data_IF_455083581554
#
_entry.id   IF_455083581554
#
_cell.length_a   1.000
_cell.length_b   1.000
_cell.length_c   1.000
_cell.angle_alpha   90.00
_cell.angle_beta   90.00
_cell.angle_gamma   90.00
#
_symmetry.space_group_name_H-M   'P 1'
#
loop_
_entity.id
_entity.type
_entity.pdbx_description
1 polymer ?
#
# COMPACT_ATOMS: atom_id res chain seq x y z
N UNK A 1 -3.05 -29.81 24.28
CA UNK A 1 -1.36 -29.51 24.56
C UNK A 1 -0.71 -29.24 23.25
N UNK A 2 -0.57 -27.65 23.60
CA UNK A 2 -0.01 -26.93 22.94
C UNK A 2 1.69 -27.27 22.56
N UNK A 3 1.51 -27.71 21.07
CA UNK A 3 2.61 -28.21 20.51
C UNK A 3 3.57 -27.08 20.57
N UNK A 4 4.56 -26.62 21.36
CA UNK A 4 5.63 -26.03 21.44
C UNK A 4 6.27 -25.79 19.85
N UNK A 5 5.97 -24.86 19.20
CA UNK A 5 7.38 -24.95 17.69
C UNK A 5 8.32 -24.74 18.61
N UNK A 6 9.51 -26.06 17.99
CA UNK A 6 10.89 -26.16 18.21
C UNK A 6 11.25 -26.18 17.31
N UNK A 7 11.92 -24.84 16.64
CA UNK A 7 12.80 -24.81 15.08
C UNK A 7 14.10 -25.49 14.53
N UNK A 8 14.62 -26.52 16.01
CA UNK A 8 15.68 -26.91 15.70
C UNK A 8 15.87 -28.96 15.83
N UNK A 9 14.79 -29.49 15.75
CA UNK A 9 14.03 -30.96 15.73
C UNK A 9 13.65 -30.99 14.97
N UNK A 10 13.05 -30.83 14.11
CA UNK A 10 12.30 -30.99 12.39
C UNK A 10 13.24 -31.77 11.54
N UNK A 11 13.21 -33.33 11.26
CA UNK A 11 13.72 -34.46 10.54
C UNK A 11 13.80 -34.06 8.98
N UNK A 12 14.85 -34.32 8.06
CA UNK A 12 14.89 -33.71 6.92
C UNK A 12 13.89 -34.86 5.97
N UNK A 13 13.46 -34.49 5.02
CA UNK A 13 13.24 -33.43 4.19
C UNK A 13 12.26 -32.59 4.25
N UNK A 14 12.36 -31.35 4.69
CA UNK A 14 11.70 -29.68 4.85
C UNK A 14 11.99 -29.25 3.59
N UNK A 15 13.28 -28.99 3.18
CA UNK A 15 13.12 -28.20 2.20
C UNK A 15 12.61 -27.95 0.75
N UNK A 16 12.72 -29.13 0.37
CA UNK A 16 11.48 -29.34 -1.01
C UNK A 16 10.14 -28.99 -0.89
N UNK A 17 9.78 -29.17 0.44
CA UNK A 17 7.44 -28.89 0.33
C UNK A 17 7.94 -27.66 0.79
N UNK A 18 9.14 -26.87 1.60
CA UNK A 18 8.54 -25.69 1.40
C UNK A 18 8.41 -24.54 0.64
N UNK A 19 9.68 -25.38 -0.07
CA UNK A 19 10.17 -24.09 -1.74
C UNK A 19 8.60 -24.26 -2.51
N UNK A 20 8.23 -25.29 -2.53
CA UNK A 20 6.81 -25.84 -3.15
C UNK A 20 5.62 -24.49 -2.59
N UNK A 21 5.68 -24.56 -0.98
CA UNK A 21 4.67 -23.63 0.02
C UNK A 21 4.51 -22.26 -0.27
N UNK A 22 6.07 -21.82 -0.45
CA UNK A 22 6.72 -20.50 -0.60
C UNK A 22 6.06 -20.37 -2.28
N UNK A 23 6.26 -20.42 -2.78
CA UNK A 23 6.16 -20.27 -4.63
C UNK A 23 4.69 -20.56 -4.42
N UNK A 24 3.63 -21.07 -3.93
CA UNK A 24 2.36 -21.47 -4.05
C UNK A 24 1.84 -20.17 -3.97
N UNK A 25 2.02 -19.03 -2.49
CA UNK A 25 1.69 -18.29 -1.92
C UNK A 25 2.48 -16.67 -2.61
N UNK A 26 4.04 -17.12 -2.86
CA UNK A 26 4.31 -15.69 -3.60
C UNK A 26 3.76 -15.43 -5.11
N UNK A 27 3.44 -16.57 -5.72
CA UNK A 27 2.92 -16.45 -7.27
C UNK A 27 1.60 -15.51 -7.53
N UNK A 28 0.26 -15.50 -6.40
CA UNK A 28 -0.54 -15.30 -6.21
C UNK A 28 -0.54 -13.46 -5.76
N UNK A 29 0.28 -13.44 -4.74
CA UNK A 29 0.68 -11.92 -4.13
C UNK A 29 1.69 -11.56 -5.42
N UNK A 30 2.25 -11.80 -5.76
CA UNK A 30 3.18 -10.92 -6.97
C UNK A 30 2.61 -10.57 -8.04
N UNK A 31 1.48 -11.24 -8.58
CA UNK A 31 0.18 -11.34 -9.87
C UNK A 31 -0.53 -10.28 -8.64
N UNK A 32 -0.97 -10.38 -7.84
CA UNK A 32 -1.83 -8.89 -6.79
C UNK A 32 -0.87 -7.42 -7.03
N UNK A 33 0.40 -7.62 -6.99
CA UNK A 33 1.30 -6.15 -6.66
C UNK A 33 1.00 -6.43 -8.00
N UNK A 34 1.53 -6.71 -8.70
CA UNK A 34 1.53 -6.30 -10.37
C UNK A 34 0.56 -5.55 -11.12
N UNK A 35 -0.80 -5.98 -10.24
CA UNK A 35 -2.19 -5.89 -10.90
C UNK A 35 -2.52 -4.39 -10.16
N UNK A 36 -1.92 -4.02 -8.99
CA UNK A 36 -2.07 -3.12 -8.54
C UNK A 36 -1.81 -1.95 -8.91
N UNK A 37 -0.15 -2.08 -9.35
CA UNK A 37 0.72 -1.00 -9.86
C UNK A 37 0.07 -0.60 -11.26
N UNK A 38 0.19 -1.49 -11.98
CA UNK A 38 -0.66 -1.65 -13.74
C UNK A 38 -1.50 -0.39 -14.03
N UNK A 39 -2.41 0.24 -13.47
CA UNK A 39 -3.28 1.51 -13.61
C UNK A 39 -2.85 2.71 -13.69
N UNK A 40 -1.64 3.37 -12.90
CA UNK A 40 -1.02 4.01 -12.77
C UNK A 40 -0.29 4.84 -14.32
N UNK A 41 0.34 3.80 -14.81
CA UNK A 41 1.01 3.82 -15.93
C UNK A 41 0.31 4.12 -17.26
N UNK A 42 -0.60 3.26 -17.33
CA UNK A 42 -1.66 2.85 -18.28
C UNK A 42 -2.24 4.23 -18.45
N UNK A 43 -3.03 4.73 -17.14
CA UNK A 43 -3.39 6.08 -17.59
C UNK A 43 -2.36 7.01 -17.69
N UNK A 44 -1.42 7.30 -16.98
CA UNK A 44 -0.37 8.12 -17.63
C UNK A 44 -0.35 8.33 -19.45
N UNK A 45 0.04 7.06 -19.85
CA UNK A 45 0.05 6.30 -21.37
C UNK A 45 -1.13 7.35 -22.09
N UNK A 46 -2.22 6.95 -21.72
CA UNK A 46 -3.52 7.34 -22.17
C UNK A 46 -3.63 9.17 -21.84
N UNK A 47 -3.38 9.77 -20.77
CA UNK A 47 -3.21 11.39 -20.67
C UNK A 47 -2.16 11.56 -21.65
N UNK A 48 -1.32 11.14 -22.13
CA UNK A 48 -0.10 11.41 -22.89
C UNK A 48 -0.45 11.61 -24.64
N UNK A 49 -1.61 11.24 -24.64
CA UNK A 49 -2.16 10.82 -26.03
C UNK A 49 -3.21 12.22 -26.32
N UNK A 50 -3.80 12.87 -25.21
CA UNK A 50 -4.24 14.35 -25.55
C UNK A 50 -3.61 15.07 -25.67
N UNK A 51 -4.47 15.98 -26.42
CA UNK A 51 -3.64 17.24 -26.93
C UNK A 51 -2.53 18.11 -26.39
N UNK A 52 -1.11 18.28 -26.86
CA UNK A 52 -0.09 18.90 -27.05
C UNK A 52 -0.07 19.72 -25.64
N UNK A 53 -1.35 20.79 -25.91
CA UNK A 53 -1.19 21.98 -24.66
C UNK A 53 -1.55 21.56 -23.58
N UNK A 54 -2.76 20.71 -23.22
CA UNK A 54 -3.45 20.16 -22.02
C UNK A 54 -2.86 18.88 -21.04
N UNK A 55 -2.28 18.27 -22.16
CA UNK A 55 -1.51 17.29 -21.75
C UNK A 55 -0.49 17.16 -21.23
N UNK A 56 0.98 18.56 -21.05
CA UNK A 56 1.82 18.55 -20.31
C UNK A 56 0.91 19.06 -19.05
N UNK A 57 0.27 19.76 -18.59
CA UNK A 57 -0.56 20.19 -17.35
C UNK A 57 -0.88 19.57 -16.64
N UNK A 58 -1.34 18.49 -17.13
CA UNK A 58 -2.68 17.34 -16.36
C UNK A 58 -1.42 16.47 -16.14
N UNK A 59 -0.35 16.03 -16.90
CA UNK A 59 0.82 14.94 -16.67
C UNK A 59 1.92 15.67 -15.36
N UNK A 60 2.14 16.85 -15.87
CA UNK A 60 2.97 17.46 -14.64
C UNK A 60 2.03 17.77 -13.11
N UNK A 61 0.75 18.07 -12.97
CA UNK A 61 -0.35 17.83 -12.09
C UNK A 61 -0.87 16.69 -11.47
N UNK A 62 -0.95 15.55 -12.26
CA UNK A 62 -0.83 14.19 -11.69
C UNK A 62 0.19 13.98 -11.30
N UNK A 63 1.55 13.96 -11.87
CA UNK A 63 2.75 13.55 -11.33
C UNK A 63 3.09 14.02 -9.76
N UNK A 64 3.16 15.90 -9.66
CA UNK A 64 2.88 16.04 -8.05
C UNK A 64 2.17 15.64 -7.57
N UNK A 65 1.03 15.26 -7.83
CA UNK A 65 -0.02 15.04 -6.69
C UNK A 65 -0.10 13.18 -6.46
N UNK A 66 0.39 12.52 -7.37
CA UNK A 66 0.94 11.12 -6.86
C UNK A 66 2.40 11.15 -5.97
N UNK A 67 3.17 12.29 -5.95
CA UNK A 67 4.30 12.05 -5.36
C UNK A 67 4.06 12.61 -4.04
N UNK A 68 2.85 13.41 -3.91
CA UNK A 68 2.18 13.82 -2.52
C UNK A 68 1.45 13.06 -1.95
N UNK A 69 0.76 12.17 -2.69
CA UNK A 69 0.21 11.28 -2.34
C UNK A 69 0.94 10.30 -1.50
N UNK A 70 2.08 9.72 -2.45
CA UNK A 70 2.88 8.49 -2.21
C UNK A 70 3.74 9.43 -0.66
N UNK A 71 4.21 10.21 -0.39
CA UNK A 71 4.73 10.64 0.50
C UNK A 71 4.12 10.61 1.51
N UNK A 72 2.74 11.49 1.67
CA UNK A 72 2.11 12.14 2.41
C UNK A 72 1.16 10.60 3.37
N UNK A 73 0.32 9.92 1.99
CA UNK A 73 -0.43 9.30 2.57
C UNK A 73 0.35 7.57 2.49
N UNK A 74 0.79 7.18 1.37
CA UNK A 74 1.00 5.72 1.01
C UNK A 74 1.90 5.37 1.59
N UNK A 75 2.91 6.14 2.04
CA UNK A 75 4.12 5.85 2.80
C UNK A 75 3.33 5.37 4.52
N UNK A 76 2.67 6.18 4.72
CA UNK A 76 2.31 5.93 6.15
C UNK A 76 1.72 4.42 6.20
N UNK A 77 0.53 4.35 5.38
CA UNK A 77 -0.18 2.57 5.30
C UNK A 77 0.86 1.61 5.17
N UNK A 78 1.59 1.82 4.34
CA UNK A 78 2.67 0.92 3.95
C UNK A 78 3.14 0.32 5.29
N UNK A 79 3.88 1.41 6.14
CA UNK A 79 4.59 1.57 7.35
C UNK A 79 3.77 0.32 7.95
N UNK A 80 2.64 0.93 8.72
CA UNK A 80 1.25 0.12 9.43
C UNK A 80 1.17 -1.00 8.88
N UNK A 81 1.19 -1.70 7.47
CA UNK A 81 1.05 -2.56 6.66
C UNK A 81 1.76 -3.36 7.12
N UNK A 82 3.33 -2.79 6.78
CA UNK A 82 4.71 -3.75 7.07
C UNK A 82 4.22 -4.19 8.75
N UNK A 83 4.11 -3.23 10.16
CA UNK A 83 4.16 -3.53 11.48
C UNK A 83 3.03 -4.68 11.51
N UNK A 84 1.71 -4.90 10.65
CA UNK A 84 0.79 -5.95 10.62
C UNK A 84 0.75 -7.15 9.95
N UNK A 85 1.96 -7.19 9.56
CA UNK A 85 1.93 -8.40 8.90
C UNK A 85 3.01 -9.01 9.25
N UNK A 86 3.98 -8.52 10.10
CA UNK A 86 4.75 -8.70 11.05
C UNK A 86 3.88 -9.46 12.47
N UNK A 87 3.20 -8.79 12.92
CA UNK A 87 2.38 -9.28 14.02
C UNK A 87 1.35 -10.51 13.88
N UNK A 88 0.90 -10.11 12.42
CA UNK A 88 -0.36 -11.36 11.96
C UNK A 88 0.73 -12.47 11.79
N UNK A 89 2.03 -12.19 11.43
CA UNK A 89 3.08 -13.50 11.58
C UNK A 89 3.18 -14.01 13.00
N UNK A 90 3.49 -13.44 13.84
CA UNK A 90 4.10 -13.44 15.17
C UNK A 90 2.38 -14.56 15.74
N UNK A 91 1.45 -13.51 16.00
CA UNK A 91 0.15 -14.20 16.13
C UNK A 91 0.07 -15.73 15.71
N UNK A 92 0.01 -15.87 13.94
CA UNK A 92 -0.20 -16.98 13.65
C UNK A 92 1.23 -18.13 14.22
N UNK A 93 2.48 -17.76 14.76
CA UNK A 93 3.38 -18.74 15.07
C UNK A 93 3.56 -19.32 16.60
N UNK A 94 2.02 -18.16 17.05
CA UNK A 94 2.03 -18.87 18.63
C UNK A 94 0.45 -19.98 18.61
N UNK A 95 0.47 -19.92 17.34
CA UNK A 95 -0.82 -21.20 17.46
C UNK A 95 -2.26 -20.68 17.59
N UNK A 96 -2.46 -19.25 18.00
CA UNK A 96 -3.56 -18.70 18.63
C UNK A 96 -4.65 -18.27 17.71
N UNK A 97 -5.60 -18.79 16.69
CA UNK A 97 -6.54 -18.62 16.10
C UNK A 97 -7.17 -17.09 16.53
N UNK A 98 -7.41 -17.09 17.58
CA UNK A 98 -8.35 -16.06 18.09
C UNK A 98 -7.83 -14.78 18.20
N UNK A 99 -6.42 -14.94 18.73
CA UNK A 99 -5.24 -13.72 18.74
C UNK A 99 -5.26 -13.03 17.09
N UNK A 100 -5.44 -13.69 16.27
CA UNK A 100 -5.52 -13.32 14.87
C UNK A 100 -7.17 -12.11 14.46
N UNK A 101 -7.80 -12.77 14.96
CA UNK A 101 -9.22 -12.00 15.09
C UNK A 101 -8.94 -10.50 15.83
N UNK A 102 -8.01 -10.66 16.98
CA UNK A 102 -7.84 -9.28 17.67
C UNK A 102 -6.74 -8.47 16.66
N UNK A 103 -5.85 -8.58 15.95
CA UNK A 103 -5.24 -8.51 14.76
C UNK A 103 -5.55 -7.47 13.81
N UNK A 104 -7.01 -8.22 13.34
CA UNK A 104 -7.51 -7.66 12.54
C UNK A 104 -8.31 -6.76 12.51
N UNK A 105 -8.99 -6.06 14.09
CA UNK A 105 -9.68 -5.90 14.70
C UNK A 105 -9.00 -4.18 14.77
N UNK A 106 -7.86 -4.66 15.67
CA UNK A 106 -6.54 -3.72 15.91
C UNK A 106 -6.23 -2.81 14.38
N UNK A 107 -5.87 -3.35 13.61
CA UNK A 107 -5.66 -2.92 12.00
C UNK A 107 -7.23 -2.50 11.88
N UNK A 108 -8.05 -2.60 11.78
CA UNK A 108 -9.63 -1.83 11.27
C UNK A 108 -9.67 -0.61 12.06
N UNK A 109 -9.50 -0.41 13.15
CA UNK A 109 -9.23 0.46 13.82
C UNK A 109 -8.35 1.34 13.69
N UNK A 110 -6.93 0.73 13.80
CA UNK A 110 -5.71 1.82 13.35
C UNK A 110 -5.96 2.41 11.70
N UNK A 111 -6.73 1.55 10.90
CA UNK A 111 -6.95 2.27 9.61
C UNK A 111 -8.38 3.18 9.56
N UNK A 112 -8.81 3.04 10.32
CA UNK A 112 -10.03 3.92 10.21
C UNK A 112 -9.87 5.35 11.16
N UNK A 113 -8.60 5.59 12.24
CA UNK A 113 -8.24 6.53 12.85
C UNK A 113 -6.90 7.29 12.34
N UNK A 114 -6.05 6.41 11.24
CA UNK A 114 -5.33 7.11 10.80
C UNK A 114 -5.99 7.66 9.03
N UNK A 115 -7.29 7.13 8.51
CA UNK A 115 -8.25 8.17 7.66
C UNK A 115 -8.40 9.48 7.40
N UNK A 116 -8.82 9.70 8.88
CA UNK A 116 -9.17 11.57 9.16
C UNK A 116 -8.44 11.86 9.16
N UNK A 117 -7.04 11.81 9.81
CA UNK A 117 -5.36 12.98 9.30
C UNK A 117 -5.26 13.03 8.09
N UNK A 118 -5.67 11.85 7.40
CA UNK A 118 -4.83 11.38 6.15
C UNK A 118 -5.49 12.35 4.70
N UNK A 119 -6.94 12.22 5.12
CA UNK A 119 -8.20 12.64 4.03
C UNK A 119 -8.26 13.78 4.92
N UNK A 120 -7.97 14.75 5.60
CA UNK A 120 -7.55 16.35 5.69
C UNK A 120 -6.42 16.76 5.14
N UNK A 121 -5.78 15.73 4.79
CA UNK A 121 -3.92 16.88 4.99
C UNK A 121 -4.44 16.52 3.11
N UNK A 122 -4.76 14.97 2.84
CA UNK A 122 -5.17 15.01 1.37
C UNK A 122 -5.78 16.16 0.72
N UNK A 123 -6.93 16.84 1.21
CA UNK A 123 -8.26 17.54 1.58
C UNK A 123 -7.48 18.99 1.38
N UNK A 124 -6.74 19.33 2.39
CA UNK A 124 -5.79 20.57 1.82
C UNK A 124 -4.42 20.60 0.98
N UNK A 125 -4.35 19.56 0.55
CA UNK A 125 -3.26 19.22 -0.53
C UNK A 125 -3.39 20.57 -1.47
N UNK A 126 -4.13 21.11 -2.31
CA UNK A 126 -4.61 21.89 -3.00
C UNK A 126 -4.01 23.37 -2.70
N UNK A 127 -4.07 23.45 -0.95
CA UNK A 127 -3.30 24.78 -0.45
C UNK A 127 -2.36 24.89 -0.38
N UNK A 128 -1.79 23.82 0.30
CA UNK A 128 -0.28 23.19 0.61
C UNK A 128 0.80 23.16 -1.22
N UNK A 129 0.16 22.82 -1.34
CA UNK A 129 0.66 23.21 -3.50
C UNK A 129 0.92 24.72 -3.67
N UNK A 130 -0.28 25.25 -3.92
CA UNK A 130 0.03 26.78 -3.70
C UNK A 130 1.06 27.35 -2.78
N UNK A 131 1.09 27.05 -1.71
CA UNK A 131 1.64 27.57 -0.81
C UNK A 131 3.61 27.36 -0.79
N UNK A 132 3.75 25.76 -1.63
CA UNK A 132 4.56 25.51 -2.07
C UNK A 132 5.26 26.22 -3.45
N UNK A 133 4.20 27.34 -4.01
CA UNK A 133 4.76 27.65 -5.42
C UNK A 133 4.40 27.33 -6.56
N UNK A 134 3.23 26.67 -6.24
CA UNK A 134 2.93 25.59 -7.80
C UNK A 134 1.91 26.62 -8.42
N UNK A 135 1.62 26.75 -9.93
CA UNK A 135 0.38 27.09 -10.09
C UNK A 135 -0.91 26.95 -10.61
N UNK A 136 -1.66 27.55 -10.25
CA UNK A 136 -3.10 27.53 -9.88
C UNK A 136 -3.70 26.78 -10.90
N UNK A 137 -3.32 26.39 -12.32
CA UNK A 137 -3.85 25.71 -13.59
C UNK A 137 -3.91 24.55 -12.71
N UNK A 138 -2.89 23.89 -11.88
CA UNK A 138 -3.14 22.67 -11.28
C UNK A 138 -4.03 22.03 -10.48
N UNK A 139 -4.65 23.28 -9.43
CA UNK A 139 -5.72 22.89 -8.91
C UNK A 139 -6.97 22.86 -9.31
N UNK A 140 -7.27 22.86 -10.85
CA UNK A 140 -9.13 22.53 -11.55
C UNK A 140 -8.44 21.08 -11.79
N UNK A 141 -7.21 20.36 -12.25
CA UNK A 141 -7.55 19.39 -12.68
C UNK A 141 -6.88 18.05 -11.83
N UNK A 142 -6.62 18.40 -10.41
CA UNK A 142 -6.54 17.74 -8.90
C UNK A 142 -8.04 17.57 -8.57
N UNK A 143 -8.87 17.82 -8.99
CA UNK A 143 -10.30 17.65 -8.66
C UNK A 143 -11.45 16.88 -9.05
N UNK A 144 -10.88 16.76 -10.72
CA UNK A 144 -11.53 16.13 -11.85
C UNK A 144 -11.24 14.49 -12.01
#
# INVERSE_FOLDING_TARGET
MVKEFQPLLSPPPISTDEWHHVFLITIPLVLLQILEYLPLPILNMYLGHLDQSESRVVLAAGGLSSLFFTTTAYSVVIGVSTAMDALTAQAHGKGRGLELGIVLQTAALCAGVLCVPLALVTFFSGSILVALGQPVDVLYYLLL
#
